data_IF_026704565851
#
_entry.id   IF_026704565851
#
_cell.length_a   1.000
_cell.length_b   1.000
_cell.length_c   1.000
_cell.angle_alpha   90.00
_cell.angle_beta   90.00
_cell.angle_gamma   90.00
#
_symmetry.space_group_name_H-M   'P 1'
#
loop_
_entity.id
_entity.type
_entity.pdbx_description
1 polymer ?
#
# COMPACT_ATOMS: atom_id res chain seq x y z
N UNK A 1 -9.72 -30.68 -9.85
CA UNK A 1 -8.21 -29.26 -9.95
C UNK A 1 -8.79 -27.68 -10.38
N UNK A 2 -8.70 -27.15 -9.27
CA UNK A 2 -9.30 -25.95 -9.16
C UNK A 2 -8.33 -24.88 -10.34
N UNK A 3 -8.64 -24.60 -11.79
CA UNK A 3 -7.32 -24.55 -12.30
C UNK A 3 -7.37 -23.37 -12.47
N UNK A 4 -7.86 -22.47 -12.53
CA UNK A 4 -7.96 -20.83 -13.00
C UNK A 4 -8.16 -20.00 -11.97
N UNK A 5 -7.29 -20.26 -10.33
CA UNK A 5 -7.28 -18.64 -9.68
C UNK A 5 -6.06 -18.06 -10.32
N UNK A 6 -6.06 -17.46 -10.47
CA UNK A 6 -5.02 -16.35 -11.41
C UNK A 6 -4.10 -15.80 -10.13
N UNK A 7 -3.24 -16.99 -10.21
CA UNK A 7 -2.24 -16.41 -8.95
C UNK A 7 -1.18 -15.38 -9.28
N UNK A 8 -0.78 -15.09 -10.70
CA UNK A 8 -0.05 -14.05 -10.78
C UNK A 8 -0.08 -12.85 -10.53
N UNK A 9 -1.45 -12.44 -11.18
CA UNK A 9 -2.07 -11.31 -11.09
C UNK A 9 -2.14 -11.63 -9.39
N UNK A 10 -2.75 -12.01 -8.33
CA UNK A 10 -2.81 -11.62 -7.07
C UNK A 10 -1.61 -11.20 -6.70
N UNK A 11 -0.41 -12.37 -7.06
CA UNK A 11 0.76 -11.71 -6.09
C UNK A 11 1.32 -10.12 -6.93
N UNK A 12 1.77 -10.20 -7.98
CA UNK A 12 2.23 -8.77 -8.67
C UNK A 12 1.33 -7.56 -8.08
N UNK A 13 -0.20 -7.83 -8.22
CA UNK A 13 -0.90 -6.76 -7.83
C UNK A 13 -0.88 -6.42 -5.98
N UNK A 14 -0.72 -7.20 -5.19
CA UNK A 14 -0.03 -7.20 -4.28
C UNK A 14 0.73 -6.60 -3.36
N UNK A 15 2.17 -6.95 -4.32
CA UNK A 15 3.49 -6.61 -4.65
C UNK A 15 3.59 -5.60 -4.64
N UNK A 16 2.74 -4.70 -5.65
CA UNK A 16 3.11 -3.51 -6.15
C UNK A 16 1.98 -2.12 -5.16
N UNK A 17 1.30 -3.11 -4.37
CA UNK A 17 0.73 -1.58 -3.49
C UNK A 17 1.79 -1.31 -2.33
N UNK A 18 2.72 -1.05 -1.79
CA UNK A 18 3.30 -0.16 -1.15
C UNK A 18 4.35 0.88 -2.12
N UNK A 19 4.01 0.12 -3.42
CA UNK A 19 4.28 1.36 -4.33
C UNK A 19 3.23 2.01 -4.14
N UNK A 20 1.73 1.95 -4.80
CA UNK A 20 0.44 3.05 -3.95
C UNK A 20 0.66 3.55 -3.21
N UNK A 21 1.15 3.06 -2.02
CA UNK A 21 0.92 3.48 -0.47
C UNK A 21 2.43 4.98 -0.58
N UNK A 22 3.04 4.23 -0.76
CA UNK A 22 3.99 5.58 -1.19
C UNK A 22 3.81 6.87 -1.73
N UNK A 23 3.15 6.60 -2.65
CA UNK A 23 2.47 7.66 -3.98
C UNK A 23 1.88 8.68 -3.27
N UNK A 24 0.92 7.60 -2.74
CA UNK A 24 -0.41 8.44 -1.76
C UNK A 24 0.37 9.27 -0.61
N UNK A 25 1.14 8.53 -0.04
CA UNK A 25 1.61 9.04 1.09
C UNK A 25 2.74 10.87 0.43
N UNK A 26 3.08 10.36 -0.25
CA UNK A 26 4.35 11.46 -1.46
C UNK A 26 3.34 12.79 -1.90
N UNK A 27 2.12 12.20 -1.96
CA UNK A 27 0.83 13.43 -2.28
C UNK A 27 0.93 14.28 -1.04
N UNK A 28 0.26 13.37 -0.21
CA UNK A 28 0.05 14.17 0.96
C UNK A 28 1.05 15.45 1.50
N UNK A 29 2.22 14.71 1.58
CA UNK A 29 3.55 15.43 2.07
C UNK A 29 3.49 16.34 1.16
N UNK A 30 3.35 16.38 -0.09
CA UNK A 30 3.52 17.67 -0.94
C UNK A 30 2.43 18.90 -0.73
N UNK A 31 1.16 18.45 -0.64
CA UNK A 31 0.03 18.64 -0.33
C UNK A 31 0.36 19.94 1.00
N UNK A 32 0.81 19.19 1.92
CA UNK A 32 1.18 20.22 3.27
C UNK A 32 2.26 21.31 3.26
N UNK A 33 3.51 20.54 2.05
CA UNK A 33 4.62 20.98 1.67
C UNK A 33 4.04 22.84 1.06
N UNK A 34 3.36 22.48 -0.42
CA UNK A 34 2.61 23.72 -0.54
C UNK A 34 2.08 24.66 -0.22
N UNK A 35 1.36 24.32 1.05
CA UNK A 35 0.33 25.19 1.50
C UNK A 35 1.41 25.73 2.86
N UNK A 36 2.25 25.33 2.78
CA UNK A 36 3.36 26.30 3.94
C UNK A 36 4.18 26.80 3.14
N UNK A 37 4.52 26.89 1.61
CA UNK A 37 5.74 27.58 1.15
C UNK A 37 4.95 28.84 -0.10
N UNK A 38 5.54 29.82 -0.51
CA UNK A 38 5.08 30.97 -1.33
C UNK A 38 6.33 30.53 -2.35
N UNK A 39 5.49 29.38 -3.13
CA UNK A 39 6.19 28.41 -4.52
C UNK A 39 6.09 30.12 -5.63
N UNK A 40 6.74 30.48 -5.92
CA UNK A 40 6.47 31.60 -6.95
C UNK A 40 7.24 31.21 -8.33
N UNK A 41 7.52 29.74 -8.48
CA UNK A 41 8.16 29.63 -9.84
C UNK A 41 7.68 28.34 -10.08
N UNK A 42 6.75 27.95 -11.39
CA UNK A 42 5.79 26.96 -11.40
C UNK A 42 6.77 26.10 -11.93
N UNK A 43 7.67 26.53 -12.15
CA UNK A 43 8.99 25.04 -12.87
C UNK A 43 9.46 24.41 -11.40
N UNK A 44 9.37 24.53 -10.70
CA UNK A 44 9.93 24.25 -9.38
C UNK A 44 8.77 23.71 -8.52
N UNK A 45 8.00 24.03 -9.03
CA UNK A 45 6.48 23.62 -8.45
C UNK A 45 5.87 22.45 -9.37
N UNK A 46 5.79 22.20 -10.54
CA UNK A 46 5.95 21.44 -11.05
C UNK A 46 6.74 20.19 -10.92
N UNK A 47 8.26 20.44 -10.85
CA UNK A 47 9.05 19.15 -10.75
C UNK A 47 9.26 18.50 -9.00
N UNK A 48 8.18 19.46 -7.57
CA UNK A 48 8.11 18.92 -7.06
C UNK A 48 6.86 18.26 -6.80
N UNK A 49 6.29 18.03 -7.49
CA UNK A 49 4.43 17.49 -8.21
C UNK A 49 5.20 16.51 -8.21
N UNK A 50 5.66 16.14 -9.22
CA UNK A 50 6.19 14.49 -9.85
C UNK A 50 7.43 14.08 -9.60
N UNK A 51 8.11 14.69 -8.70
CA UNK A 51 9.31 13.81 -8.05
C UNK A 51 9.37 13.61 -6.48
N UNK A 52 8.11 14.11 -5.97
CA UNK A 52 8.42 14.00 -4.09
C UNK A 52 7.22 12.87 -4.41
N UNK A 53 5.81 12.40 -4.83
CA UNK A 53 5.46 11.27 -4.69
C UNK A 53 6.19 9.75 -5.47
N UNK A 54 7.21 10.41 -6.81
CA UNK A 54 7.50 9.14 -7.04
C UNK A 54 8.92 8.96 -6.39
N UNK A 55 9.68 9.34 -5.61
CA UNK A 55 10.44 9.04 -4.90
C UNK A 55 10.30 8.16 -4.36
N UNK A 56 8.61 8.86 -3.40
CA UNK A 56 8.49 8.41 -2.01
C UNK A 56 7.75 6.75 -2.75
N UNK A 57 7.23 6.80 -3.70
CA UNK A 57 6.32 5.47 -4.55
C UNK A 57 7.30 4.44 -4.46
N UNK A 58 8.89 5.24 -4.81
CA UNK A 58 9.66 3.76 -5.13
C UNK A 58 10.63 3.74 -3.39
N UNK A 59 10.66 4.40 -3.22
CA UNK A 59 11.39 4.18 -1.22
C UNK A 59 10.16 3.28 -0.95
N UNK A 60 8.80 3.63 -1.20
CA UNK A 60 7.72 2.93 0.08
C UNK A 60 7.74 1.52 -0.48
N UNK A 61 7.71 0.91 -2.18
CA UNK A 61 8.04 -0.44 -2.90
C UNK A 61 9.19 -0.74 -2.14
N UNK A 62 10.53 -0.24 -2.25
CA UNK A 62 11.60 -0.88 -1.84
C UNK A 62 11.73 -1.38 -0.19
N UNK A 63 11.08 -0.51 0.36
CA UNK A 63 11.25 -0.82 1.74
C UNK A 63 9.96 -1.62 1.99
N UNK A 64 9.40 -1.61 1.95
CA UNK A 64 7.84 -2.65 2.10
C UNK A 64 7.48 -3.75 0.67
N UNK A 65 8.11 -3.92 -0.07
CA UNK A 65 8.16 -5.30 -1.22
C UNK A 65 7.65 -6.49 -0.31
N UNK A 66 9.12 -6.69 0.83
CA UNK A 66 9.19 -8.10 0.73
C UNK A 66 7.87 -8.23 2.23
N UNK A 67 7.56 -7.85 2.63
CA UNK A 67 6.26 -8.15 3.54
C UNK A 67 5.02 -8.03 2.69
N UNK A 68 4.93 -7.37 2.05
CA UNK A 68 3.94 -7.04 1.05
C UNK A 68 3.60 -8.30 0.09
N UNK A 69 4.85 -9.66 -0.68
CA UNK A 69 5.28 -10.51 -1.03
C UNK A 69 4.90 -11.79 -0.09
N UNK A 70 5.24 -11.33 0.94
CA UNK A 70 4.80 -12.51 1.96
C UNK A 70 3.30 -12.78 2.42
N UNK A 71 2.44 -11.30 2.49
CA UNK A 71 1.40 -11.62 2.60
C UNK A 71 0.53 -12.01 1.49
N UNK A 72 0.96 -11.29 -0.02
CA UNK A 72 0.21 -12.05 -1.29
C UNK A 72 -0.02 -13.09 -1.45
N UNK A 73 1.30 -14.15 -0.78
CA UNK A 73 1.53 -15.55 -1.05
C UNK A 73 0.68 -15.95 0.00
N UNK A 74 -0.07 -15.55 1.16
CA UNK A 74 -0.71 -15.70 2.59
C UNK A 74 -2.08 -16.02 1.51
N UNK A 75 -2.41 -14.79 0.87
CA UNK A 75 -3.56 -14.50 0.17
C UNK A 75 -4.26 -15.39 -0.94
N UNK A 76 -3.11 -15.91 -1.41
CA UNK A 76 -3.19 -16.73 -2.40
C UNK A 76 -3.14 -18.06 -2.36
N UNK A 77 -2.43 -18.42 -1.03
CA UNK A 77 -2.53 -19.79 -0.41
C UNK A 77 -4.22 -19.82 -0.07
N UNK A 78 -5.29 -19.00 0.38
CA UNK A 78 -6.44 -18.54 0.84
C UNK A 78 -7.70 -18.76 -0.07
N UNK A 79 -6.85 -18.70 -0.85
CA UNK A 79 -8.13 -18.89 -2.42
C UNK A 79 -9.03 -17.56 -2.17
N UNK A 80 -8.36 -16.19 -2.10
CA UNK A 80 -8.99 -15.22 -1.84
C UNK A 80 -10.13 -15.08 -2.86
N UNK A 81 -11.42 -14.93 -2.91
CA UNK A 81 -12.07 -14.31 -3.88
C UNK A 81 -12.96 -12.43 -3.44
N UNK A 82 -13.51 -11.75 -4.29
CA UNK A 82 -14.23 -10.89 -4.07
C UNK A 82 -15.36 -10.82 -3.16
N UNK A 83 -14.98 -10.90 -2.12
CA UNK A 83 -16.30 -10.60 -1.07
C UNK A 83 -15.83 -10.05 0.23
N UNK A 84 -17.02 -9.51 0.66
CA UNK A 84 -17.05 -8.49 1.96
C UNK A 84 -15.93 -9.03 2.87
N UNK A 85 -15.86 -9.98 3.29
CA UNK A 85 -15.01 -11.01 4.35
C UNK A 85 -13.32 -10.70 3.71
N UNK A 86 -13.57 -11.25 2.65
CA UNK A 86 -11.64 -11.03 2.11
C UNK A 86 -11.39 -9.49 1.89
N UNK A 87 -12.15 -8.30 1.75
CA UNK A 87 -11.63 -7.14 1.62
C UNK A 87 -11.70 -6.83 3.23
N UNK A 88 -12.53 -6.82 4.09
CA UNK A 88 -11.87 -6.84 5.39
C UNK A 88 -10.73 -7.11 5.80
N UNK A 89 -10.68 -8.95 5.77
CA UNK A 89 -9.58 -9.48 5.93
C UNK A 89 -8.38 -9.08 5.59
N UNK A 90 -8.46 -8.79 4.38
CA UNK A 90 -6.43 -7.96 3.33
C UNK A 90 -6.46 -6.35 3.92
N UNK A 91 -7.70 -6.07 4.25
CA UNK A 91 -7.35 -3.99 4.76
C UNK A 91 -6.98 -4.49 5.97
N UNK A 92 -7.23 -5.48 6.76
CA UNK A 92 -6.93 -5.56 8.47
C UNK A 92 -5.51 -6.06 8.52
N UNK A 93 -4.97 -6.85 7.83
CA UNK A 93 -4.06 -7.67 7.70
C UNK A 93 -2.67 -6.85 6.67
N UNK A 94 -3.26 -6.37 5.84
CA UNK A 94 -2.38 -5.01 5.24
C UNK A 94 -2.02 -4.24 6.03
N UNK A 95 -2.88 -3.17 6.79
CA UNK A 95 -2.70 -2.57 7.44
C UNK A 95 -1.71 -2.75 8.50
N UNK A 96 -2.11 -4.26 9.42
CA UNK A 96 -1.36 -4.88 10.42
C UNK A 96 0.37 -4.93 10.37
N UNK A 97 0.03 -5.12 8.61
CA UNK A 97 1.16 -5.78 8.33
C UNK A 97 2.26 -4.44 8.21
N UNK A 98 2.04 -3.66 7.70
CA UNK A 98 2.27 -2.41 7.23
C UNK A 98 3.08 -1.40 8.79
N UNK A 99 1.94 -1.98 10.05
CA UNK A 99 1.97 -1.32 11.28
C UNK A 99 3.42 -1.77 11.83
N UNK A 100 3.43 -3.21 11.84
CA UNK A 100 4.27 -3.85 12.59
C UNK A 100 5.51 -4.10 11.52
N UNK A 101 5.88 -3.70 10.16
CA UNK A 101 7.12 -3.17 9.50
C UNK A 101 7.49 -2.13 10.05
N UNK A 102 6.52 -1.07 10.11
CA UNK A 102 7.34 -0.05 10.29
C UNK A 102 7.89 0.13 11.91
N UNK A 103 6.93 -0.45 12.72
CA UNK A 103 7.87 -0.80 14.03
C UNK A 103 9.03 -1.19 14.03
N UNK A 104 9.78 -2.70 12.98
CA UNK A 104 10.69 -3.06 13.04
C UNK A 104 11.53 -2.25 12.13
N UNK A 105 11.48 -1.43 11.22
CA UNK A 105 12.61 -0.78 10.48
C UNK A 105 12.38 0.19 10.80
N UNK A 106 11.77 1.51 11.83
CA UNK A 106 11.96 2.52 12.06
C UNK A 106 11.92 2.62 13.75
N UNK A 107 11.15 1.67 14.62
CA UNK A 107 11.66 1.21 15.79
C UNK A 107 12.10 2.04 17.51
N UNK A 108 13.83 2.18 16.54
CA UNK A 108 14.28 3.32 17.34
C UNK A 108 14.33 4.57 17.22
N UNK A 109 13.56 4.74 16.33
CA UNK A 109 13.00 6.54 16.01
C UNK A 109 11.78 7.41 15.90
N UNK A 110 11.41 5.97 15.71
CA UNK A 110 9.88 6.63 16.25
C UNK A 110 9.08 6.59 17.23
N UNK A 111 8.73 7.36 18.05
CA UNK A 111 7.52 6.93 19.26
C UNK A 111 6.75 7.00 19.03
N UNK A 112 6.41 6.18 19.87
CA UNK A 112 5.14 4.90 19.73
C UNK A 112 3.96 6.04 19.70
N UNK A 113 3.65 6.93 20.52
CA UNK A 113 3.11 8.43 20.31
C UNK A 113 2.57 9.39 19.19
N UNK A 114 3.87 9.14 18.38
CA UNK A 114 3.74 10.22 17.00
C UNK A 114 2.79 9.28 15.36
N UNK A 115 2.26 10.14 15.07
CA UNK A 115 1.19 10.05 14.11
C UNK A 115 1.41 8.63 13.01
N UNK A 116 2.92 8.43 12.75
CA UNK A 116 3.74 7.94 12.18
C UNK A 116 3.04 6.09 12.31
N UNK A 117 2.72 5.13 13.54
CA UNK A 117 2.46 3.98 13.16
C UNK A 117 0.81 3.70 12.92
N UNK A 118 0.08 4.79 12.75
CA UNK A 118 -1.01 5.07 12.75
C UNK A 118 -1.53 5.25 11.52
N UNK A 119 -0.42 6.19 10.19
CA UNK A 119 -0.44 6.68 9.13
C UNK A 119 0.26 5.29 8.73
N UNK A 120 1.37 4.94 8.73
CA UNK A 120 1.14 3.46 8.40
C UNK A 120 0.04 1.91 8.28
N UNK A 121 -0.36 2.17 9.12
CA UNK A 121 -1.46 1.37 9.23
C UNK A 121 -3.20 1.60 8.24
N UNK A 122 -3.46 2.98 7.93
CA UNK A 122 -4.25 3.76 7.24
C UNK A 122 -3.51 3.52 5.38
N UNK A 123 -2.63 3.79 5.34
CA UNK A 123 -1.81 3.69 4.59
C UNK A 123 -1.80 2.42 3.58
N UNK A 124 -1.59 1.42 4.84
CA UNK A 124 -1.36 0.10 4.18
C UNK A 124 -2.85 -0.33 4.23
N UNK A 125 -3.84 -0.10 5.28
CA UNK A 125 -5.13 -0.86 4.99
C UNK A 125 -5.68 -0.25 3.59
N UNK A 126 -5.64 1.17 3.23
CA UNK A 126 -6.22 1.91 2.09
C UNK A 126 -5.64 1.13 1.15
N UNK A 127 -4.46 1.09 0.89
CA UNK A 127 -3.84 0.61 -0.49
C UNK A 127 -3.80 -0.89 -0.96
N UNK A 128 -4.22 -1.78 0.27
CA UNK A 128 -4.23 -3.15 0.80
C UNK A 128 -6.12 -3.52 0.05
N UNK A 129 -7.21 -2.19 0.35
CA UNK A 129 -8.39 -2.67 -0.05
C UNK A 129 -8.79 -2.16 -1.72
N UNK A 130 -7.93 -0.94 -2.07
CA UNK A 130 -7.82 -0.95 -3.54
C UNK A 130 -7.26 -1.69 -4.31
N UNK A 131 -6.19 -2.02 -3.71
CA UNK A 131 -5.84 -3.29 -4.60
C UNK A 131 -6.57 -4.91 -4.59
N UNK A 132 -7.17 -5.19 -3.22
CA UNK A 132 -8.10 -6.11 -3.25
C UNK A 132 -9.35 -5.93 -4.48
N UNK A 133 -9.63 -4.70 -4.40
CA UNK A 133 -10.64 -4.34 -5.51
C UNK A 133 -9.97 -4.35 -6.88
N UNK A 134 -9.02 -4.06 -7.04
CA UNK A 134 -8.92 -4.26 -8.53
C UNK A 134 -8.24 -5.47 -9.24
N UNK A 135 -7.74 -6.12 -7.57
CA UNK A 135 -7.03 -7.70 -8.50
C UNK A 135 -7.82 -8.86 -7.84
N UNK A 136 -8.52 -8.57 -7.25
CA UNK A 136 -8.85 -10.14 -6.39
C UNK A 136 -9.85 -10.54 -7.72
N UNK A 137 -9.98 -12.20 -7.80
CA UNK A 137 -10.75 -12.70 -9.13
C UNK A 137 -12.84 -12.92 -8.32
N UNK A 138 -13.18 -12.72 -9.38
CA UNK A 138 -14.65 -12.98 -8.43
C UNK A 138 -14.55 -14.45 -8.67
N UNK A 139 -15.33 -14.94 -7.32
CA UNK A 139 -16.13 -16.01 -7.88
C UNK A 139 -17.11 -16.60 -9.19
N UNK A 140 -16.19 -17.67 -9.52
CA UNK A 140 -16.88 -18.55 -10.43
C UNK A 140 -18.21 -18.89 -9.98
N UNK A 141 -19.62 -18.24 -10.77
CA UNK A 141 -20.26 -18.54 -10.57
C UNK A 141 -20.65 -20.60 -11.09
N UNK A 142 -21.02 -21.25 -9.80
CA UNK A 142 -21.28 -22.64 -10.32
C UNK A 142 -22.33 -22.82 -10.95
N UNK A 143 -22.61 -22.81 -11.86
CA UNK A 143 -23.82 -23.19 -12.60
C UNK A 143 -24.27 -24.79 -12.06
#
# INVERSE_FOLDING_TARGET
MINDYPYRRVIIGFTLCPGLAGLLSGSVMLAEGMVSEDVNNVFELTRMILLIPLITGVGGFVMFCIPALAASIIYTMLHLFKSWRSYFFITLVGGCVACLWSLIVFGSHVDVQSTGPYLAFALGAVSSLLMAYLVLPKKPKKY
#
